data_IF_632752191507
#
_entry.id   IF_632752191507
#
_cell.length_a   1.000
_cell.length_b   1.000
_cell.length_c   1.000
_cell.angle_alpha   90.00
_cell.angle_beta   90.00
_cell.angle_gamma   90.00
#
_symmetry.space_group_name_H-M   'P 1'
#
loop_
_entity.id
_entity.type
_entity.pdbx_description
1 polymer ?
#
# COMPACT_ATOMS: atom_id res chain seq x y z
N UNK A 1 32.35 55.84 45.54
CA UNK A 1 31.83 54.61 46.47
C UNK A 1 30.77 54.51 45.47
N UNK A 2 29.83 53.11 44.88
CA UNK A 2 29.03 52.36 44.55
C UNK A 2 28.76 52.42 42.72
N UNK A 3 29.28 51.69 41.95
CA UNK A 3 28.61 51.31 40.94
C UNK A 3 27.12 51.34 40.41
N UNK A 4 26.74 51.50 38.88
CA UNK A 4 25.85 51.13 38.29
C UNK A 4 25.71 51.56 37.28
N UNK A 5 25.71 50.61 35.50
CA UNK A 5 25.83 50.24 35.31
C UNK A 5 24.37 49.63 34.21
N UNK A 6 24.55 50.47 33.40
CA UNK A 6 23.79 50.22 32.28
C UNK A 6 24.12 49.90 30.31
N UNK A 7 23.43 48.72 30.06
CA UNK A 7 23.71 47.64 29.26
C UNK A 7 24.04 48.24 27.96
N UNK A 8 25.21 48.19 27.20
CA UNK A 8 24.70 48.04 25.86
C UNK A 8 23.81 47.14 25.34
N UNK A 9 22.80 47.50 24.65
CA UNK A 9 21.88 46.66 23.80
C UNK A 9 22.64 45.79 22.74
N UNK A 10 23.38 44.83 22.37
CA UNK A 10 23.68 44.05 21.30
C UNK A 10 22.64 44.02 20.73
N UNK A 11 23.04 43.64 19.42
CA UNK A 11 22.04 43.21 18.62
C UNK A 11 21.51 42.31 18.55
N UNK A 12 20.69 41.87 18.79
CA UNK A 12 20.11 39.74 18.44
C UNK A 12 20.15 40.49 16.88
N UNK A 13 20.97 39.79 16.09
CA UNK A 13 20.83 39.79 14.97
C UNK A 13 20.11 38.10 14.77
N UNK A 14 19.03 38.11 14.19
CA UNK A 14 17.70 36.98 14.00
C UNK A 14 19.50 36.11 13.17
N UNK A 15 19.20 35.19 13.93
CA UNK A 15 20.11 34.23 13.35
C UNK A 15 19.15 33.72 12.21
N UNK A 16 20.17 33.31 11.03
CA UNK A 16 19.68 32.41 10.46
C UNK A 16 19.73 30.94 10.80
N UNK A 17 18.07 30.48 10.55
CA UNK A 17 17.92 29.07 10.98
C UNK A 17 19.02 28.36 9.48
N UNK A 18 20.44 28.13 9.85
CA UNK A 18 21.06 27.34 9.15
C UNK A 18 20.99 25.83 9.27
N UNK A 19 20.02 25.44 8.51
CA UNK A 19 19.67 23.83 8.49
C UNK A 19 21.26 23.08 9.11
N UNK A 20 21.45 21.79 9.03
CA UNK A 20 22.36 20.98 9.72
C UNK A 20 23.21 21.01 8.36
N UNK A 21 24.22 22.16 8.80
CA UNK A 21 25.63 22.62 7.50
C UNK A 21 26.24 21.01 7.41
N UNK A 22 27.01 20.71 6.41
CA UNK A 22 27.72 19.74 5.89
C UNK A 22 29.09 19.80 6.75
N UNK A 23 29.25 18.77 7.82
CA UNK A 23 30.73 19.18 8.26
C UNK A 23 32.11 19.45 7.38
N UNK A 24 32.84 20.65 8.19
CA UNK A 24 33.70 21.09 7.60
C UNK A 24 35.53 20.00 7.25
N UNK A 25 36.07 19.17 6.38
CA UNK A 25 37.11 19.09 6.52
C UNK A 25 37.75 19.33 7.76
N UNK A 26 38.21 18.44 7.95
CA UNK A 26 39.46 18.61 9.26
C UNK A 26 38.04 18.84 10.90
N UNK A 27 37.39 19.27 10.84
CA UNK A 27 36.44 19.15 12.37
C UNK A 27 36.71 17.87 12.82
N UNK A 28 36.83 18.53 14.07
CA UNK A 28 36.76 17.11 14.91
C UNK A 28 35.89 16.67 15.30
N UNK A 29 35.95 14.69 15.76
CA UNK A 29 34.43 14.06 16.23
C UNK A 29 33.50 14.56 17.11
N UNK A 30 33.97 15.62 17.99
CA UNK A 30 33.27 16.21 19.36
C UNK A 30 32.40 17.47 18.60
N UNK A 31 33.06 18.05 17.82
CA UNK A 31 32.49 19.14 17.39
C UNK A 31 30.86 18.66 16.18
N UNK A 32 31.73 17.63 15.71
CA UNK A 32 30.41 17.09 15.07
C UNK A 32 29.09 16.59 15.59
N UNK A 33 30.07 15.83 16.59
CA UNK A 33 28.49 15.19 17.56
C UNK A 33 27.80 16.50 18.31
N UNK A 34 28.39 17.50 18.74
CA UNK A 34 27.74 19.24 19.44
C UNK A 34 26.94 19.98 18.25
N UNK A 35 27.06 19.37 17.15
CA UNK A 35 26.48 20.22 16.19
C UNK A 35 24.97 19.45 15.40
N UNK A 36 25.86 18.00 15.01
CA UNK A 36 24.58 17.16 14.41
C UNK A 36 24.03 15.97 15.67
N UNK A 37 24.19 15.75 16.44
CA UNK A 37 23.93 15.04 17.74
C UNK A 37 24.55 13.96 17.57
N UNK A 38 23.94 12.61 17.65
CA UNK A 38 24.53 11.27 17.33
C UNK A 38 24.86 10.59 16.18
N UNK A 39 25.22 10.09 15.69
CA UNK A 39 24.99 9.56 14.35
C UNK A 39 23.59 8.09 14.72
N UNK A 40 23.05 7.72 13.18
CA UNK A 40 22.47 6.60 13.54
C UNK A 40 23.12 5.65 13.08
N UNK A 41 23.99 5.92 12.72
CA UNK A 41 25.10 4.27 12.86
C UNK A 41 26.84 4.56 12.75
N UNK A 42 27.36 3.91 13.12
CA UNK A 42 28.68 4.34 13.07
C UNK A 42 29.54 3.04 12.82
N UNK A 43 30.49 3.03 11.85
CA UNK A 43 31.38 1.74 11.45
C UNK A 43 32.76 2.31 11.29
N UNK A 44 33.66 1.79 11.86
CA UNK A 44 34.61 1.72 12.17
C UNK A 44 35.56 0.55 11.12
N UNK A 45 36.42 1.17 10.46
CA UNK A 45 37.63 0.23 9.49
C UNK A 45 38.57 -0.08 10.67
N UNK A 46 39.32 -1.17 10.04
CA UNK A 46 40.47 -1.72 10.47
C UNK A 46 41.82 -0.82 10.38
N UNK A 47 41.75 -0.17 9.42
CA UNK A 47 42.41 0.66 9.16
C UNK A 47 42.29 2.14 10.04
N UNK A 48 41.65 2.37 10.85
CA UNK A 48 41.46 3.21 11.65
C UNK A 48 40.55 4.64 11.00
N UNK A 49 39.99 4.58 10.16
CA UNK A 49 39.09 5.26 9.43
C UNK A 49 37.82 5.02 10.38
N UNK A 50 37.00 5.72 10.46
CA UNK A 50 35.64 5.98 11.28
C UNK A 50 34.45 6.34 10.32
N UNK A 51 33.50 5.58 10.06
CA UNK A 51 32.25 6.50 9.29
C UNK A 51 31.02 6.50 10.05
N UNK A 52 30.47 8.34 9.93
CA UNK A 52 29.53 8.13 10.71
C UNK A 52 27.96 9.00 9.93
N UNK A 53 26.83 7.75 9.81
CA UNK A 53 25.79 8.10 9.15
C UNK A 53 24.95 8.90 9.97
N UNK A 54 24.75 10.24 9.35
CA UNK A 54 23.09 10.79 9.57
C UNK A 54 22.12 11.12 8.37
N UNK A 55 21.68 9.95 8.15
CA UNK A 55 20.74 9.67 7.40
C UNK A 55 20.69 10.02 5.72
N UNK A 56 20.83 11.40 5.65
CA UNK A 56 21.02 11.90 3.87
C UNK A 56 22.44 12.17 4.18
N UNK A 57 23.38 11.94 4.70
CA UNK A 57 25.25 12.01 4.39
C UNK A 57 25.81 11.40 5.52
N UNK A 58 27.35 10.93 4.95
CA UNK A 58 28.20 10.34 5.48
C UNK A 58 29.32 10.64 5.92
N UNK A 59 29.69 10.98 7.22
CA UNK A 59 31.07 11.57 7.45
C UNK A 59 32.16 10.41 7.75
N UNK A 60 33.68 10.76 6.91
CA UNK A 60 34.53 9.94 7.33
C UNK A 60 35.21 10.29 7.71
N UNK A 61 35.97 10.11 9.01
CA UNK A 61 36.85 10.30 9.97
C UNK A 61 37.91 9.64 9.83
N UNK A 62 39.34 10.29 9.90
CA UNK A 62 40.73 9.66 10.06
C UNK A 62 41.63 10.07 11.29
N UNK A 63 41.98 9.45 11.46
CA UNK A 63 42.97 9.96 13.00
C UNK A 63 41.80 11.05 13.71
N UNK A 64 40.57 10.96 14.13
CA UNK A 64 39.35 11.60 14.73
C UNK A 64 39.31 13.14 14.09
N UNK A 65 39.50 13.03 12.69
CA UNK A 65 39.07 14.39 12.16
C UNK A 65 38.09 13.76 10.78
N UNK A 66 37.73 14.65 10.60
CA UNK A 66 36.81 14.80 9.35
C UNK A 66 37.53 14.66 7.99
N UNK A 67 37.50 13.65 7.32
CA UNK A 67 38.50 13.44 6.17
C UNK A 67 37.72 14.11 4.46
N UNK A 68 36.74 13.50 4.45
CA UNK A 68 35.80 13.47 4.09
C UNK A 68 34.10 13.41 3.79
N UNK A 69 33.03 14.36 3.61
CA UNK A 69 31.50 13.96 3.78
C UNK A 69 30.94 13.61 2.61
N UNK A 70 30.38 12.64 2.39
CA UNK A 70 29.50 12.02 1.25
C UNK A 70 27.95 12.31 1.29
N UNK A 71 27.45 13.34 0.39
CA UNK A 71 25.91 13.40 -0.14
C UNK A 71 25.34 12.35 -0.37
N UNK A 72 24.49 11.58 0.05
CA UNK A 72 23.26 10.83 -0.64
C UNK A 72 22.85 12.03 -1.66
N UNK A 73 22.99 11.80 -2.49
CA UNK A 73 22.68 13.01 -3.59
C UNK A 73 21.75 12.42 -4.31
N UNK A 74 20.30 12.65 -3.65
CA UNK A 74 19.08 12.97 -4.80
C UNK A 74 18.86 14.36 -5.95
N UNK A 75 20.02 14.10 -6.82
CA UNK A 75 19.74 15.32 -7.04
C UNK A 75 19.56 14.55 -9.24
N UNK A 76 18.60 15.14 -10.03
CA UNK A 76 18.54 15.69 -11.08
C UNK A 76 19.86 15.67 -11.94
N UNK A 77 20.27 14.60 -12.59
CA UNK A 77 21.37 14.78 -13.85
C UNK A 77 20.73 14.25 -14.95
N UNK A 78 20.20 15.09 -16.02
CA UNK A 78 19.90 14.71 -17.25
C UNK A 78 21.19 15.27 -18.12
N UNK A 79 21.97 13.84 -18.60
CA UNK A 79 23.18 14.11 -19.94
C UNK A 79 23.79 13.12 -19.57
N UNK A 80 24.37 12.68 -20.49
CA UNK A 80 25.51 11.16 -20.41
C UNK A 80 26.62 11.79 -19.90
N UNK A 81 26.72 10.24 -18.84
CA UNK A 81 27.31 9.97 -17.55
C UNK A 81 28.46 9.04 -18.70
N UNK A 82 29.93 9.19 -18.68
CA UNK A 82 30.53 8.24 -19.55
C UNK A 82 31.16 7.25 -18.14
N UNK A 83 30.98 6.44 -19.04
CA UNK A 83 31.11 5.11 -18.59
C UNK A 83 32.56 4.83 -17.08
N UNK A 84 33.01 5.86 -17.04
CA UNK A 84 34.05 5.91 -15.55
C UNK A 84 32.91 6.81 -14.93
N UNK A 85 32.26 6.96 -14.92
CA UNK A 85 30.79 8.05 -13.87
C UNK A 85 30.05 7.03 -13.40
N UNK A 86 29.80 6.37 -14.38
CA UNK A 86 28.94 4.36 -13.88
C UNK A 86 29.52 3.48 -13.29
N UNK A 87 30.84 3.41 -13.24
CA UNK A 87 31.24 2.62 -12.92
C UNK A 87 31.99 3.62 -11.10
N UNK A 88 31.86 4.45 -11.43
CA UNK A 88 32.34 5.59 -9.88
C UNK A 88 30.96 4.79 -9.07
N UNK A 89 29.62 4.99 -9.62
CA UNK A 89 28.37 5.59 -9.06
C UNK A 89 28.56 3.70 -8.81
N UNK A 90 28.65 2.43 -9.68
CA UNK A 90 28.33 1.06 -9.61
C UNK A 90 29.54 0.77 -8.04
N UNK A 91 30.91 1.26 -8.26
CA UNK A 91 31.50 1.12 -6.79
C UNK A 91 30.89 2.02 -5.60
N UNK A 92 30.22 2.59 -5.63
CA UNK A 92 29.90 3.51 -4.45
C UNK A 92 28.79 2.53 -4.09
N UNK A 93 27.71 1.99 -4.94
CA UNK A 93 26.38 1.26 -4.78
C UNK A 93 26.83 -0.22 -4.28
N UNK A 94 28.39 -0.74 -5.00
CA UNK A 94 28.67 -1.89 -4.50
C UNK A 94 29.35 -1.71 -2.90
N UNK A 95 29.85 -1.33 -2.73
CA UNK A 95 30.26 -0.51 -1.44
C UNK A 95 29.45 0.23 -0.54
N UNK A 96 28.24 0.10 -0.89
CA UNK A 96 26.96 0.67 -0.15
C UNK A 96 26.89 0.26 1.43
N UNK A 97 27.44 0.63 2.47
CA UNK A 97 27.37 0.25 3.67
C UNK A 97 25.88 -0.18 4.28
N UNK A 98 24.95 0.62 3.57
CA UNK A 98 23.84 0.41 3.74
C UNK A 98 23.14 -1.18 2.66
N UNK A 99 23.84 -1.45 1.67
CA UNK A 99 23.52 -2.94 1.41
C UNK A 99 24.05 -4.24 1.55
N UNK A 100 25.21 -3.76 2.71
CA UNK A 100 26.05 -4.81 3.60
C UNK A 100 24.94 -5.25 4.99
N UNK A 101 24.01 -6.34 4.16
CA UNK A 101 23.38 -6.58 5.55
C UNK A 101 21.50 -6.18 5.18
N UNK A 102 21.42 -5.05 4.49
CA UNK A 102 19.97 -4.64 3.55
C UNK A 102 19.29 -6.12 3.54
N UNK A 103 17.67 -6.41 3.57
CA UNK A 103 17.06 -7.01 3.13
C UNK A 103 16.89 -6.96 1.78
N UNK A 104 16.61 -8.53 1.02
CA UNK A 104 16.73 -8.76 -0.14
C UNK A 104 15.89 -7.78 -1.08
N UNK A 105 14.62 -6.51 -0.18
CA UNK A 105 13.51 -5.52 -1.31
C UNK A 105 14.68 -4.32 -1.25
N UNK A 106 15.16 -3.97 -0.20
CA UNK A 106 15.59 -2.65 -0.37
C UNK A 106 16.93 -3.41 -1.37
N UNK A 107 17.63 -4.37 -1.47
CA UNK A 107 18.77 -4.48 -2.85
C UNK A 107 17.65 -4.26 -3.80
N UNK A 108 16.80 -4.90 -4.04
CA UNK A 108 16.29 -5.07 -5.92
C UNK A 108 15.99 -3.40 -5.89
N UNK A 109 15.57 -2.54 -4.76
CA UNK A 109 14.41 -1.88 -5.26
C UNK A 109 16.27 -0.24 -5.70
N UNK A 110 16.87 -0.52 -4.99
CA UNK A 110 18.24 0.16 -5.19
C UNK A 110 18.78 -0.31 -6.85
N UNK A 111 19.07 -1.56 -7.00
CA UNK A 111 19.45 -1.80 -7.95
C UNK A 111 18.61 -1.74 -9.11
N UNK A 112 16.86 -1.62 -9.21
CA UNK A 112 15.93 -1.35 -10.00
C UNK A 112 16.26 0.34 -10.52
N UNK A 113 15.95 1.42 -9.57
CA UNK A 113 16.53 2.76 -9.67
C UNK A 113 17.68 2.71 -10.42
N UNK A 114 18.92 2.15 -10.08
CA UNK A 114 19.90 1.98 -10.88
C UNK A 114 19.93 1.88 -12.39
N UNK A 115 19.61 0.33 -12.56
CA UNK A 115 19.44 0.07 -14.13
C UNK A 115 18.33 0.84 -14.54
N UNK A 116 17.07 1.62 -14.19
CA UNK A 116 16.54 2.65 -15.20
C UNK A 116 17.35 3.59 -15.50
N UNK A 117 18.34 4.26 -14.47
CA UNK A 117 19.16 5.05 -14.87
C UNK A 117 20.26 4.96 -15.66
N UNK A 118 20.54 3.99 -15.99
CA UNK A 118 21.87 3.27 -17.03
C UNK A 118 21.20 1.87 -17.22
N UNK A 119 20.57 2.11 -18.47
CA UNK A 119 19.65 0.48 -19.31
C UNK A 119 20.45 -0.21 -19.34
N UNK A 120 21.92 0.24 -20.09
CA UNK A 120 23.07 -0.35 -20.46
C UNK A 120 24.00 -1.35 -19.41
N UNK A 121 23.71 -0.67 -18.59
CA UNK A 121 24.39 -0.86 -17.43
C UNK A 121 24.20 -2.38 -16.95
N UNK A 122 25.36 -3.55 -16.75
CA UNK A 122 25.68 -4.69 -16.24
C UNK A 122 25.41 -4.34 -14.73
N UNK A 123 24.46 -5.45 -13.80
CA UNK A 123 23.43 -5.30 -12.79
C UNK A 123 24.39 -6.57 -12.33
N UNK A 124 24.81 -6.48 -10.82
CA UNK A 124 25.47 -7.18 -10.21
C UNK A 124 24.80 -8.51 -9.52
N UNK A 125 25.34 -9.72 -9.61
CA UNK A 125 24.20 -11.04 -9.38
C UNK A 125 23.73 -11.09 -8.19
N UNK A 126 23.96 -10.22 -6.96
CA UNK A 126 22.98 -10.08 -5.70
C UNK A 126 21.88 -9.28 -6.19
N UNK A 127 21.74 -8.64 -7.31
CA UNK A 127 20.30 -7.95 -7.42
C UNK A 127 19.16 -9.46 -8.24
N UNK A 128 20.27 -10.03 -9.10
CA UNK A 128 19.02 -11.20 -9.07
C UNK A 128 18.84 -11.84 -8.14
N UNK A 129 19.87 -12.33 -7.60
CA UNK A 129 19.50 -13.66 -6.22
C UNK A 129 18.29 -13.01 -5.59
N UNK A 130 18.61 -11.39 -4.92
CA UNK A 130 17.54 -10.93 -3.68
C UNK A 130 16.03 -10.86 -4.77
N UNK A 131 16.23 -10.84 -6.36
CA UNK A 131 14.97 -10.69 -6.47
C UNK A 131 14.54 -11.70 -6.95
N UNK A 132 15.19 -13.00 -7.23
CA UNK A 132 14.44 -14.78 -7.33
C UNK A 132 14.23 -14.87 -6.37
N UNK A 133 14.67 -14.68 -4.48
CA UNK A 133 14.39 -14.88 -3.23
C UNK A 133 12.65 -14.30 -3.04
N UNK A 134 13.23 -12.83 -3.45
CA UNK A 134 11.24 -12.26 -3.41
C UNK A 134 10.36 -12.60 -4.32
N UNK A 135 10.91 -13.20 -5.65
CA UNK A 135 9.45 -13.76 -6.54
C UNK A 135 9.33 -15.07 -5.91
N UNK A 136 10.07 -16.31 -5.80
CA UNK A 136 9.69 -17.38 -4.82
C UNK A 136 9.00 -17.10 -3.38
N UNK A 137 9.01 -16.39 -2.55
CA UNK A 137 8.37 -15.60 -1.72
C UNK A 137 7.18 -15.27 -1.78
N UNK A 138 6.91 -14.56 -2.78
CA UNK A 138 5.83 -13.58 -3.14
C UNK A 138 4.85 -15.40 -3.70
N UNK A 139 5.65 -16.12 -4.41
CA UNK A 139 4.76 -17.19 -5.11
C UNK A 139 4.42 -18.00 -3.74
N UNK A 140 5.03 -18.28 -2.74
CA UNK A 140 4.58 -18.98 -1.53
C UNK A 140 3.45 -18.23 -0.69
N UNK A 141 3.32 -16.92 -0.40
CA UNK A 141 2.23 -16.41 0.39
C UNK A 141 1.08 -16.51 -0.79
N UNK A 142 1.37 -16.49 -1.83
CA UNK A 142 0.19 -16.63 -2.70
C UNK A 142 -0.71 -17.84 -2.70
N UNK A 143 0.19 -18.87 -2.52
CA UNK A 143 -0.58 -20.16 -2.35
C UNK A 143 -0.62 -20.66 -1.10
N UNK A 144 -0.43 -19.89 -0.24
CA UNK A 144 -0.70 -19.81 0.80
C UNK A 144 -2.50 -19.29 1.25
N UNK A 145 -2.13 -18.04 0.90
CA UNK A 145 -3.75 -17.00 0.20
C UNK A 145 -4.36 -17.97 -0.08
N UNK A 146 -4.32 -18.33 -1.19
CA UNK A 146 -5.32 -19.42 -2.05
C UNK A 146 -5.62 -20.46 -1.31
N UNK A 147 -5.08 -20.88 -0.25
CA UNK A 147 -5.03 -22.48 0.58
C UNK A 147 -6.02 -21.96 1.48
N UNK A 148 -5.94 -20.60 2.16
CA UNK A 148 -6.91 -20.25 3.40
C UNK A 148 -8.10 -19.48 2.20
N UNK A 149 -8.37 -19.04 1.10
CA UNK A 149 -9.49 -18.89 0.81
C UNK A 149 -10.14 -20.04 0.30
N UNK A 150 -9.55 -21.30 0.22
CA UNK A 150 -10.48 -22.65 -0.38
C UNK A 150 -11.28 -23.00 1.08
N UNK A 151 -10.07 -22.96 2.24
CA UNK A 151 -10.67 -23.23 3.58
C UNK A 151 -11.71 -22.88 3.91
N UNK A 152 -11.82 -21.41 3.87
CA UNK A 152 -12.67 -20.59 3.87
C UNK A 152 -14.01 -20.66 3.20
N UNK A 153 -13.96 -20.94 1.66
CA UNK A 153 -15.01 -21.25 1.03
C UNK A 153 -15.39 -22.74 1.36
N UNK A 154 -14.63 -23.58 1.56
CA UNK A 154 -15.37 -24.73 1.92
C UNK A 154 -16.08 -24.59 3.62
N UNK A 155 -15.62 -24.07 4.63
CA UNK A 155 -16.03 -23.79 5.59
C UNK A 155 -17.43 -23.07 5.43
N UNK A 156 -17.75 -22.44 4.79
CA UNK A 156 -18.70 -21.85 4.15
C UNK A 156 -19.80 -22.17 3.31
N UNK A 157 -19.78 -23.34 2.59
CA UNK A 157 -20.84 -24.09 1.89
C UNK A 157 -20.69 -25.09 3.28
N UNK A 158 -19.87 -25.90 3.79
CA UNK A 158 -20.15 -26.62 5.69
C UNK A 158 -21.46 -26.12 6.20
N UNK A 159 -21.01 -24.76 6.54
CA UNK A 159 -22.18 -23.92 7.02
C UNK A 159 -23.59 -23.59 6.21
N UNK A 160 -23.48 -23.62 5.18
CA UNK A 160 -24.59 -23.44 4.22
C UNK A 160 -25.39 -24.89 3.90
N UNK A 161 -24.55 -25.65 3.55
CA UNK A 161 -25.40 -26.74 4.29
C UNK A 161 -25.74 -27.53 5.56
N UNK A 162 -25.33 -27.26 6.45
CA UNK A 162 -25.77 -27.12 7.63
C UNK A 162 -26.73 -26.68 7.84
N UNK A 163 -27.15 -25.61 7.30
CA UNK A 163 -28.48 -24.39 7.37
C UNK A 163 -29.52 -25.59 6.29
N UNK A 164 -28.94 -25.87 5.35
CA UNK A 164 -30.12 -26.34 4.25
C UNK A 164 -30.41 -27.57 4.64
N UNK A 165 -29.80 -28.04 6.03
CA UNK A 165 -29.79 -29.59 6.55
C UNK A 165 -31.01 -29.37 7.57
N UNK A 166 -30.89 -27.99 8.56
CA UNK A 166 -31.41 -28.01 9.88
C UNK A 166 -32.40 -27.50 9.00
N UNK A 167 -33.09 -26.70 7.57
CA UNK A 167 -34.45 -26.39 7.53
C UNK A 167 -35.11 -27.20 6.41
N UNK A 168 -33.88 -28.72 6.29
CA UNK A 168 -34.70 -29.76 5.80
C UNK A 168 -35.58 -30.67 6.86
N UNK A 169 -34.45 -30.97 8.14
CA UNK A 169 -35.20 -31.64 8.79
C UNK A 169 -36.01 -30.91 10.41
N UNK A 170 -36.09 -29.36 10.30
CA UNK A 170 -37.05 -28.76 10.87
C UNK A 170 -37.89 -28.34 10.03
N UNK A 171 -39.51 -29.61 9.83
CA UNK A 171 -40.61 -28.96 8.72
C UNK A 171 -40.94 -27.92 9.65
N UNK A 172 -40.92 -26.79 8.67
CA UNK A 172 -41.79 -25.73 8.68
C UNK A 172 -43.14 -25.76 8.66
N UNK A 173 -43.89 -26.36 10.12
CA UNK A 173 -45.25 -26.16 10.54
C UNK A 173 -45.78 -24.91 10.17
N UNK A 174 -46.07 -24.62 8.94
CA UNK A 174 -46.97 -23.99 8.32
C UNK A 174 -47.98 -24.34 8.72
N UNK A 175 -48.37 -23.70 10.01
CA UNK A 175 -49.96 -24.36 10.83
C UNK A 175 -51.39 -23.81 9.72
N UNK A 176 -50.98 -23.15 9.16
CA UNK A 176 -52.33 -22.20 8.12
C UNK A 176 -51.85 -21.81 6.92
N UNK A 177 -52.56 -22.20 5.83
CA UNK A 177 -52.00 -21.51 4.29
C UNK A 177 -52.53 -20.07 4.79
N UNK A 178 -51.80 -19.45 4.07
CA UNK A 178 -51.95 -18.25 3.98
C UNK A 178 -52.94 -17.62 3.32
N UNK A 179 -54.01 -16.52 3.43
CA UNK A 179 -55.18 -16.13 3.25
C UNK A 179 -54.84 -15.73 1.51
N UNK A 180 -55.77 -15.92 0.86
CA UNK A 180 -55.72 -15.80 -0.73
C UNK A 180 -55.68 -13.84 -0.75
N UNK A 181 -56.00 -13.27 0.15
CA UNK A 181 -56.11 -11.90 0.07
C UNK A 181 -54.76 -11.46 0.58
N UNK A 182 -53.76 -12.01 1.90
CA UNK A 182 -52.38 -11.58 1.77
C UNK A 182 -51.56 -12.10 0.76
N UNK A 183 -51.61 -12.90 0.19
CA UNK A 183 -51.29 -13.29 -1.53
C UNK A 183 -51.69 -12.35 -2.58
N UNK A 184 -52.65 -12.22 -2.54
CA UNK A 184 -53.56 -10.78 -3.12
C UNK A 184 -52.04 -9.79 -3.38
N UNK A 185 -52.17 -8.82 -2.04
CA UNK A 185 -51.54 -7.64 -1.22
C UNK A 185 -50.23 -8.01 -1.81
N UNK A 186 -49.83 -8.81 -1.36
CA UNK A 186 -47.82 -9.44 -1.97
C UNK A 186 -47.75 -9.16 -3.20
N UNK A 187 -48.72 -9.83 -4.43
CA UNK A 187 -48.59 -9.78 -5.20
C UNK A 187 -48.23 -8.43 -6.23
N UNK A 188 -49.84 -7.66 -5.30
CA UNK A 188 -49.88 -6.36 -6.20
C UNK A 188 -48.70 -5.14 -5.48
N UNK A 189 -48.17 -5.69 -4.43
CA UNK A 189 -46.73 -4.74 -4.45
C UNK A 189 -45.30 -5.36 -5.12
N UNK A 190 -45.67 -6.66 -5.04
CA UNK A 190 -43.81 -6.36 -6.03
C UNK A 190 -44.52 -6.23 -7.84
N UNK A 191 -45.85 -6.25 -8.03
CA UNK A 191 -46.02 -5.43 -9.42
C UNK A 191 -45.20 -4.14 -9.47
N UNK A 192 -45.85 -3.22 -8.22
CA UNK A 192 -45.57 -1.75 -8.41
C UNK A 192 -43.97 -1.45 -8.80
N UNK A 193 -43.31 -2.84 -7.74
CA UNK A 193 -41.71 -2.53 -7.77
C UNK A 193 -41.06 -3.26 -9.16
N UNK A 194 -41.26 -4.11 -9.53
CA UNK A 194 -41.17 -4.10 -11.31
C UNK A 194 -41.18 -3.63 -12.07
N UNK A 195 -42.21 -3.02 -12.11
CA UNK A 195 -42.93 -1.66 -12.98
C UNK A 195 -42.01 -0.48 -12.91
N UNK A 196 -41.66 0.36 -11.82
CA UNK A 196 -40.66 0.91 -11.08
C UNK A 196 -39.10 0.71 -11.52
N UNK A 197 -38.93 -0.73 -11.51
CA UNK A 197 -37.42 -1.22 -11.49
C UNK A 197 -37.38 -0.98 -13.43
N UNK A 198 -38.54 -1.63 -14.12
CA UNK A 198 -38.13 -1.21 -15.46
C UNK A 198 -38.67 -0.21 -15.49
N UNK A 199 -39.22 1.05 -15.33
CA UNK A 199 -39.12 2.32 -15.66
C UNK A 199 -37.85 2.80 -15.33
N UNK A 200 -37.26 2.64 -14.47
CA UNK A 200 -35.81 2.91 -14.20
C UNK A 200 -34.72 2.58 -15.07
N UNK A 201 -35.08 1.41 -15.38
CA UNK A 201 -33.38 0.97 -16.69
C UNK A 201 -34.67 1.37 -17.93
N UNK A 202 -35.82 1.46 -18.44
CA UNK A 202 -35.57 2.68 -19.39
C UNK A 202 -34.94 3.92 -18.74
N UNK A 203 -34.93 4.41 -18.16
CA UNK A 203 -34.65 6.15 -17.95
C UNK A 203 -33.60 5.86 -17.93
N UNK A 204 -32.75 5.01 -17.25
CA UNK A 204 -30.91 4.98 -17.18
C UNK A 204 -30.70 4.13 -18.58
N UNK A 205 -31.38 3.66 -19.82
CA UNK A 205 -30.59 3.36 -20.83
C UNK A 205 -30.30 2.11 -21.04
N UNK A 206 -30.51 1.28 -19.47
CA UNK A 206 -30.09 0.18 -19.48
C UNK A 206 -31.18 -0.92 -20.07
N UNK A 207 -30.75 -1.60 -21.23
CA UNK A 207 -31.89 -2.10 -21.91
C UNK A 207 -31.67 -3.85 -21.41
N UNK A 208 -30.70 -3.96 -21.03
CA UNK A 208 -30.11 -5.37 -21.04
C UNK A 208 -31.45 -6.24 -20.40
N UNK A 209 -32.06 -5.82 -19.40
CA UNK A 209 -32.73 -5.98 -18.38
C UNK A 209 -34.35 -6.05 -18.33
N UNK A 210 -34.53 -5.29 -19.88
CA UNK A 210 -36.12 -4.90 -19.89
C UNK A 210 -37.07 -6.33 -20.53
N UNK A 211 -36.35 -7.00 -20.51
CA UNK A 211 -37.10 -8.97 -20.95
C UNK A 211 -37.51 -9.38 -19.95
N UNK A 212 -36.56 -9.19 -19.08
CA UNK A 212 -36.24 -9.91 -17.31
C UNK A 212 -37.87 -9.05 -16.72
N UNK A 213 -37.84 -8.03 -16.68
CA UNK A 213 -38.67 -6.71 -15.97
C UNK A 213 -40.06 -7.16 -16.68
N UNK A 214 -40.01 -7.74 -17.99
CA UNK A 214 -41.61 -8.03 -18.77
C UNK A 214 -42.19 -9.10 -18.62
N UNK A 215 -41.32 -10.14 -18.51
CA UNK A 215 -41.76 -11.26 -18.02
C UNK A 215 -42.14 -11.63 -16.60
N UNK A 216 -41.08 -10.87 -15.56
CA UNK A 216 -41.68 -11.02 -14.46
C UNK A 216 -43.26 -10.50 -14.01
N UNK A 217 -43.26 -9.34 -14.57
CA UNK A 217 -44.53 -8.03 -14.70
C UNK A 217 -45.92 -9.34 -15.10
N UNK A 218 -45.23 -10.04 -16.28
CA UNK A 218 -46.40 -10.95 -16.97
C UNK A 218 -46.87 -12.14 -16.31
N UNK A 219 -45.98 -12.85 -15.41
CA UNK A 219 -46.03 -13.95 -14.39
C UNK A 219 -46.64 -13.02 -13.11
N UNK A 220 -46.80 -11.87 -12.43
CA UNK A 220 -47.36 -11.64 -11.45
C UNK A 220 -48.45 -11.43 -11.79
N UNK A 221 -48.88 -10.38 -13.06
CA UNK A 221 -50.24 -10.07 -13.25
C UNK A 221 -51.34 -11.16 -13.42
N UNK A 222 -50.52 -12.68 -14.16
CA UNK A 222 -51.67 -13.66 -13.80
C UNK A 222 -51.46 -14.26 -12.65
N UNK A 223 -50.57 -14.39 -11.75
CA UNK A 223 -51.05 -14.66 -10.16
C UNK A 223 -51.97 -14.08 -9.65
N UNK A 224 -52.02 -12.27 -9.86
CA UNK A 224 -53.12 -11.86 -9.30
C UNK A 224 -54.70 -11.69 -9.92
N UNK A 225 -54.45 -12.28 -10.93
CA UNK A 225 -55.77 -12.88 -11.67
C UNK A 225 -56.85 -13.96 -10.94
N UNK A 226 -55.38 -14.95 -10.78
CA UNK A 226 -55.22 -16.39 -10.28
C UNK A 226 -55.96 -15.98 -9.16
N UNK A 227 -55.43 -14.77 -7.73
CA UNK A 227 -55.64 -14.82 -6.72
C UNK A 227 -57.33 -14.05 -6.57
N UNK A 228 -57.73 -12.56 -7.41
CA UNK A 228 -58.89 -12.16 -7.50
C UNK A 228 -59.64 -12.94 -7.83
N UNK A 229 -59.96 -13.99 -9.12
CA UNK A 229 -60.69 -15.11 -9.12
C UNK A 229 -61.03 -15.73 -8.04
N UNK A 230 -60.39 -16.30 -7.69
CA UNK A 230 -60.34 -17.22 -6.24
C UNK A 230 -61.14 -16.84 -4.93
N UNK A 231 -60.81 -14.84 -5.23
CA UNK A 231 -61.91 -14.39 -4.05
C UNK A 231 -62.79 -13.38 -4.44
N UNK A 232 -63.71 -14.36 -5.64
CA UNK A 232 -65.04 -13.49 -6.42
C UNK A 232 -64.68 -12.02 -6.70
N UNK A 233 -63.66 -11.38 -6.77
CA UNK A 233 -63.68 -10.38 -7.50
C UNK A 233 -63.31 -10.14 -8.78
N UNK A 234 -63.38 -11.39 -9.97
CA UNK A 234 -62.86 -10.77 -11.19
C UNK A 234 -64.24 -10.04 -11.44
N UNK A 235 -63.90 -9.49 -12.26
CA UNK A 235 -64.64 -8.44 -13.43
C UNK A 235 -63.74 -8.50 -14.64
#
# INVERSE_FOLDING_TARGET
>A
MILWGLATMTMVTTGAWAGPSVPAKGETESAVLARLGHPNGVLESEDGTSTWSYGSFLVHFQNGRVAWTDGIAKRQARGTADADEAHRIKSMYLHDPSLVGADDQTIVEVWEDYGARFPDAELPDVYYESRDRLRKKAAAERREYERQERERAESRRETELALMRDMIERPVVVERPLPTSFLLQQQEGLLVEYRSARDAAIASGNTRDLARYDALIGSTEQRIRMYRDALGLGR
#
